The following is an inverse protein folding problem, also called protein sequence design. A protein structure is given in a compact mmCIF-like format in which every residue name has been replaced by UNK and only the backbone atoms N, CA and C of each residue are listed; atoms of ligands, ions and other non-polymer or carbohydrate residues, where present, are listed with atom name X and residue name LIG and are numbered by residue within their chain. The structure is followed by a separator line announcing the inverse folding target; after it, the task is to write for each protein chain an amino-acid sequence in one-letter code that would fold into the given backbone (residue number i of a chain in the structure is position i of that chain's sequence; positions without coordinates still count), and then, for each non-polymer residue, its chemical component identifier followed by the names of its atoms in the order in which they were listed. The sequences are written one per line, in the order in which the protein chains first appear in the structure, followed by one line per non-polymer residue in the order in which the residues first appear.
data_IF_286838014369
#
_entry.id   IF_286838014369
#
_cell.length_a   1.000
_cell.length_b   1.000
_cell.length_c   1.000
_cell.angle_alpha   90.00
_cell.angle_beta   90.00
_cell.angle_gamma   90.00
#
_symmetry.space_group_name_H-M   'P 1'
#
loop_
_entity.id
_entity.type
_entity.pdbx_description
1 polymer ?
#
# COMPACT_ATOMS: atom_id res chain seq x y z
N UNK A 1 24.29 -3.71 65.94
CA UNK A 1 22.68 -4.71 65.76
C UNK A 1 21.90 -3.78 64.62
N UNK A 2 22.06 -3.30 63.72
CA UNK A 2 22.07 -3.65 62.07
C UNK A 2 20.59 -4.45 62.00
N UNK A 3 19.38 -4.35 62.14
CA UNK A 3 18.80 -4.89 60.64
C UNK A 3 17.75 -4.12 59.88
N UNK A 4 17.19 -4.31 59.12
CA UNK A 4 16.21 -3.97 58.23
C UNK A 4 15.60 -2.60 58.64
N UNK A 5 15.42 -1.59 57.33
CA UNK A 5 15.08 -0.85 56.22
C UNK A 5 14.01 -1.83 55.37
N UNK A 6 12.89 -1.90 55.36
CA UNK A 6 12.09 -2.64 54.62
C UNK A 6 12.37 -1.60 53.40
N UNK A 7 12.97 -2.99 52.57
CA UNK A 7 12.97 -2.85 50.96
C UNK A 7 12.20 -2.17 50.23
N UNK A 8 12.49 -1.01 49.38
CA UNK A 8 12.83 -1.39 48.09
C UNK A 8 12.03 -2.21 46.91
N UNK A 9 10.70 -1.72 47.67
CA UNK A 9 9.54 -1.77 46.49
C UNK A 9 10.20 -0.91 44.84
N UNK A 10 10.57 -1.54 44.60
CA UNK A 10 11.23 -1.44 43.23
C UNK A 10 9.79 -0.53 42.01
N UNK A 11 9.63 0.49 42.65
CA UNK A 11 8.61 1.19 41.41
C UNK A 11 9.50 1.31 40.71
N UNK A 12 9.43 0.28 39.51
CA UNK A 12 10.00 0.38 38.26
C UNK A 12 9.20 1.35 36.96
N UNK A 13 9.47 2.62 37.75
CA UNK A 13 9.22 4.07 36.72
C UNK A 13 10.04 3.60 35.69
N UNK A 14 10.54 2.61 34.57
CA UNK A 14 9.57 2.99 33.20
C UNK A 14 9.32 3.86 33.26
N UNK A 15 9.28 5.13 33.48
CA UNK A 15 9.78 6.28 32.61
C UNK A 15 9.73 6.04 31.20
N UNK A 16 8.91 5.86 30.71
CA UNK A 16 8.91 5.38 29.22
C UNK A 16 9.90 6.50 28.91
N UNK A 17 10.85 7.46 28.73
CA UNK A 17 12.14 7.97 28.41
C UNK A 17 10.91 8.84 27.18
N UNK A 18 10.54 9.87 26.53
CA UNK A 18 10.51 10.14 25.27
C UNK A 18 11.65 9.96 24.59
N UNK A 19 11.90 8.89 23.65
CA UNK A 19 13.20 9.22 23.15
C UNK A 19 13.57 10.20 22.38
N UNK A 20 14.63 10.60 22.28
CA UNK A 20 15.25 11.75 22.33
C UNK A 20 14.78 12.51 21.13
N UNK A 21 14.02 13.39 20.23
CA UNK A 21 14.21 13.93 19.37
C UNK A 21 15.96 14.37 18.96
N UNK A 22 16.63 12.90 18.35
CA UNK A 22 17.71 13.35 17.90
C UNK A 22 17.42 13.63 16.41
N UNK A 23 17.15 15.34 15.92
CA UNK A 23 18.30 15.64 15.47
C UNK A 23 18.33 15.17 13.97
N UNK A 24 17.60 14.80 13.23
CA UNK A 24 17.61 15.14 11.84
C UNK A 24 18.86 15.21 11.38
N UNK A 25 19.00 14.58 9.99
CA UNK A 25 19.80 14.62 9.42
C UNK A 25 20.89 12.68 9.83
N UNK A 26 19.89 11.94 10.41
CA UNK A 26 20.86 10.56 10.18
C UNK A 26 20.25 9.53 8.66
N UNK A 27 20.48 9.29 7.90
CA UNK A 27 20.43 8.30 6.76
C UNK A 27 19.36 8.37 6.01
N UNK A 28 19.15 9.06 4.93
CA UNK A 28 17.95 8.38 3.90
C UNK A 28 18.26 6.54 3.36
N UNK A 29 18.83 6.08 3.57
CA UNK A 29 18.96 4.83 3.85
C UNK A 29 17.84 4.55 3.90
N UNK A 30 18.01 4.46 5.79
CA UNK A 30 17.76 3.52 6.54
C UNK A 30 15.78 4.00 6.59
N UNK A 31 15.45 5.50 6.03
CA UNK A 31 14.03 5.42 6.33
C UNK A 31 13.85 4.66 5.01
N UNK A 32 14.57 5.08 3.27
CA UNK A 32 13.93 3.95 2.43
C UNK A 32 13.98 3.00 2.43
N UNK A 33 15.11 2.01 3.16
CA UNK A 33 15.12 0.81 2.79
C UNK A 33 14.55 0.31 4.21
N UNK A 34 14.38 1.08 5.40
CA UNK A 34 13.28 0.12 6.41
C UNK A 34 12.34 -0.61 6.38
N UNK A 35 11.63 1.19 6.59
CA UNK A 35 10.76 1.85 6.42
C UNK A 35 9.62 2.01 5.36
N UNK A 36 10.31 1.99 4.10
CA UNK A 36 9.92 2.30 2.94
C UNK A 36 9.90 0.60 2.25
N UNK A 37 10.85 0.53 1.64
CA UNK A 37 11.25 -1.18 1.29
C UNK A 37 10.60 -2.27 1.70
N UNK A 38 11.08 -2.52 3.20
CA UNK A 38 10.48 -3.15 4.17
C UNK A 38 9.03 -3.15 4.50
N UNK A 39 8.30 -2.52 4.81
CA UNK A 39 6.73 -1.75 4.61
C UNK A 39 6.06 -2.54 2.94
N UNK A 40 7.04 -1.86 2.51
CA UNK A 40 6.40 -2.26 0.64
C UNK A 40 6.26 -3.53 0.27
N UNK A 41 7.53 -4.06 0.46
CA UNK A 41 7.62 -5.51 0.48
C UNK A 41 7.05 -6.45 1.37
N UNK A 42 6.76 -6.07 2.39
CA UNK A 42 6.05 -7.32 3.32
C UNK A 42 4.47 -7.43 3.13
N UNK A 43 4.01 -5.78 2.20
CA UNK A 43 2.44 -5.24 1.99
C UNK A 43 2.06 -5.77 1.14
N UNK A 44 3.26 -5.96 -0.74
CA UNK A 44 2.76 -6.39 -1.55
C UNK A 44 3.36 -7.23 -2.00
N UNK A 45 3.58 -8.20 -1.03
CA UNK A 45 4.64 -9.79 -1.88
C UNK A 45 3.74 -10.24 -2.51
N UNK A 46 2.41 -10.74 -2.18
CA UNK A 46 1.20 -11.42 -2.99
C UNK A 46 1.26 -11.14 -4.53
N UNK A 47 0.89 -9.58 -4.53
CA UNK A 47 0.85 -8.93 -5.75
C UNK A 47 2.44 -9.31 -6.51
N UNK A 48 3.68 -8.92 -5.89
CA UNK A 48 4.54 -8.85 -6.25
C UNK A 48 5.35 -9.88 -6.98
N UNK A 49 4.30 -11.38 -6.37
CA UNK A 49 4.69 -12.48 -6.74
C UNK A 49 3.77 -12.74 -7.83
N UNK A 50 2.99 -12.61 -7.86
CA UNK A 50 1.46 -12.53 -9.02
C UNK A 50 2.37 -11.93 -10.43
N UNK A 51 2.76 -11.22 -10.32
CA UNK A 51 3.20 -10.49 -11.91
C UNK A 51 4.56 -10.94 -11.57
N UNK A 52 5.73 -11.39 -10.67
CA UNK A 52 6.60 -11.99 -11.46
C UNK A 52 6.35 -13.35 -12.13
N UNK A 53 5.83 -14.51 -11.76
CA UNK A 53 4.94 -15.49 -12.25
C UNK A 53 4.02 -15.57 -13.43
N UNK A 54 3.71 -14.23 -14.40
CA UNK A 54 2.96 -13.82 -14.91
C UNK A 54 3.76 -14.26 -16.15
N UNK A 55 3.35 -15.37 -17.17
CA UNK A 55 4.11 -16.11 -18.49
C UNK A 55 4.12 -14.84 -19.45
N UNK A 56 3.72 -13.78 -19.95
CA UNK A 56 3.04 -13.32 -20.75
C UNK A 56 4.34 -12.72 -21.95
N UNK A 57 5.17 -12.17 -20.42
CA UNK A 57 6.76 -11.17 -21.30
C UNK A 57 7.71 -11.44 -20.39
N UNK A 58 8.93 -11.66 -20.94
CA UNK A 58 10.20 -11.70 -20.49
C UNK A 58 11.04 -9.91 -19.87
N UNK A 59 10.21 -9.46 -20.70
CA UNK A 59 10.72 -7.88 -20.04
C UNK A 59 9.39 -7.24 -20.31
N UNK A 60 7.99 -6.96 -20.65
CA UNK A 60 7.56 -5.80 -21.06
C UNK A 60 6.69 -5.22 -19.01
N UNK A 61 6.27 -6.19 -18.82
CA UNK A 61 5.54 -6.20 -17.42
C UNK A 61 6.35 -5.80 -16.14
N UNK A 62 7.55 -6.55 -16.56
CA UNK A 62 8.63 -6.26 -15.22
C UNK A 62 9.49 -5.02 -15.50
N UNK A 63 9.29 -4.08 -16.46
CA UNK A 63 9.83 -3.21 -16.15
C UNK A 63 9.01 -2.15 -15.49
N UNK A 64 7.73 -1.83 -15.71
CA UNK A 64 6.90 -1.30 -15.13
C UNK A 64 6.78 -1.53 -13.62
N UNK A 65 6.74 -3.11 -13.16
CA UNK A 65 6.88 -3.53 -12.23
C UNK A 65 8.39 -3.18 -11.31
N UNK A 66 9.45 -3.12 -12.28
CA UNK A 66 10.56 -2.75 -11.36
C UNK A 66 10.92 -1.22 -11.44
N UNK A 67 10.23 -0.18 -12.14
CA UNK A 67 9.98 0.89 -11.80
C UNK A 67 8.86 1.37 -10.93
N UNK A 68 8.63 0.54 -10.25
CA UNK A 68 7.64 0.93 -9.38
C UNK A 68 7.93 0.39 -8.14
N UNK A 69 8.74 -0.69 -7.94
CA UNK A 69 9.78 -1.49 -6.96
C UNK A 69 10.57 -0.28 -6.51
N UNK A 70 11.33 0.39 -7.56
CA UNK A 70 12.06 1.66 -7.20
C UNK A 70 11.26 2.98 -6.94
N UNK A 71 10.27 3.65 -7.57
CA UNK A 71 9.74 4.65 -7.59
C UNK A 71 9.02 5.02 -6.35
N UNK A 72 8.22 4.00 -5.92
CA UNK A 72 7.58 4.09 -4.89
C UNK A 72 7.95 4.30 -3.39
N UNK A 73 8.85 3.48 -3.19
CA UNK A 73 9.69 3.27 -1.51
C UNK A 73 10.20 4.86 -1.68
N UNK A 74 10.92 5.17 -2.73
CA UNK A 74 11.72 6.31 -3.06
C UNK A 74 10.34 7.59 -2.39
N UNK A 75 9.63 7.52 -3.12
CA UNK A 75 8.34 8.26 -3.11
C UNK A 75 8.20 9.07 -1.67
N UNK A 76 7.82 7.83 -0.49
CA UNK A 76 7.42 7.49 0.66
C UNK A 76 8.38 8.03 1.52
N UNK A 77 9.92 7.65 0.99
CA UNK A 77 10.90 8.19 2.01
C UNK A 77 10.67 9.75 1.58
N UNK A 78 10.86 10.03 0.72
CA UNK A 78 10.80 11.72 0.04
C UNK A 78 9.39 12.42 1.71
N UNK A 79 7.65 11.52 1.01
CA UNK A 79 7.11 12.66 1.27
C UNK A 79 7.26 12.52 3.18
N UNK A 80 7.82 11.33 3.76
CA UNK A 80 7.67 11.32 5.43
C UNK A 80 8.81 12.44 6.31
N UNK A 81 9.94 12.66 4.84
CA UNK A 81 11.13 13.68 5.62
C UNK A 81 10.47 15.01 5.51
N UNK A 82 9.11 15.33 4.27
CA UNK A 82 8.37 16.58 4.29
C UNK A 82 9.55 17.04 2.95
N UNK A 83 10.29 16.42 2.66
CA UNK A 83 10.87 17.23 1.47
C UNK A 83 9.84 17.54 -0.18
N UNK A 84 8.89 16.43 -0.20
CA UNK A 84 7.95 16.42 -0.59
C UNK A 84 6.53 16.94 -0.25
N UNK A 85 5.97 18.32 -0.14
CA UNK A 85 4.97 18.89 0.45
C UNK A 85 3.98 18.38 -0.30
N UNK A 86 3.59 17.63 -1.04
CA UNK A 86 2.05 17.70 -1.89
C UNK A 86 0.67 17.89 -1.07
N UNK A 87 0.51 18.63 -0.26
CA UNK A 87 -0.77 19.02 0.58
C UNK A 87 -0.46 18.04 1.37
N UNK A 88 -1.19 17.06 2.41
CA UNK A 88 -1.07 16.41 3.06
C UNK A 88 0.14 15.70 3.87
N UNK A 89 0.36 15.62 4.84
CA UNK A 89 0.64 14.92 5.44
C UNK A 89 0.94 13.47 5.39
N UNK A 90 2.01 13.00 5.23
CA UNK A 90 2.21 11.05 4.85
C UNK A 90 1.93 10.34 5.94
N UNK A 91 0.76 9.46 6.06
CA UNK A 91 0.71 8.35 7.43
C UNK A 91 1.52 8.25 7.72
N UNK A 92 1.78 7.98 9.05
CA UNK A 92 2.83 7.21 9.80
C UNK A 92 2.35 6.10 10.25
N UNK A 93 2.82 4.68 10.24
CA UNK A 93 2.74 3.47 10.86
C UNK A 93 3.35 3.50 12.14
N UNK A 94 2.81 3.86 13.27
CA UNK A 94 3.71 3.47 14.85
C UNK A 94 3.00 2.02 15.39
N UNK A 95 4.23 1.91 15.82
CA UNK A 95 3.91 0.22 16.59
C UNK A 95 2.77 0.26 17.70
N UNK A 96 2.27 1.35 18.04
CA UNK A 96 1.12 1.26 19.20
C UNK A 96 0.10 1.60 18.33
N UNK A 97 -0.04 1.27 17.05
CA UNK A 97 -1.07 1.35 16.01
C UNK A 97 -1.72 -0.17 15.94
N UNK A 98 -0.56 -1.26 15.51
CA UNK A 98 -0.82 -2.46 15.36
C UNK A 98 -1.05 -3.44 16.27
N UNK A 99 -1.54 -2.69 17.72
CA UNK A 99 -1.70 -3.84 18.92
C UNK A 99 -3.55 -3.29 19.01
N UNK A 100 -3.66 -2.66 18.21
CA UNK A 100 -5.27 -1.90 18.31
C UNK A 100 -5.89 -2.52 17.09
N UNK A 101 -7.45 -3.00 17.11
CA UNK A 101 -7.92 -3.51 15.62
C UNK A 101 -8.28 -2.89 14.71
N UNK A 102 -8.21 -1.17 15.00
CA UNK A 102 -8.11 0.62 14.07
C UNK A 102 -6.47 0.14 13.10
N UNK A 103 -5.83 -0.05 13.74
CA UNK A 103 -4.24 -0.07 12.92
C UNK A 103 -4.16 -1.16 11.91
N UNK A 104 -4.82 -2.62 12.28
CA UNK A 104 -5.06 -3.40 11.20
C UNK A 104 -5.86 -2.89 9.78
N UNK A 105 -6.53 -2.08 9.84
CA UNK A 105 -7.76 -2.08 9.22
C UNK A 105 -6.59 -0.49 7.80
N UNK A 106 -6.17 0.30 9.00
CA UNK A 106 -4.72 0.69 8.14
C UNK A 106 -4.04 0.04 7.51
N UNK A 107 -3.62 -1.21 7.73
CA UNK A 107 -1.97 -1.89 7.47
C UNK A 107 -2.96 -2.41 6.20
N UNK A 108 -4.32 -3.01 6.23
CA UNK A 108 -5.22 -3.71 4.94
C UNK A 108 -4.86 -2.90 3.97
N UNK A 109 -5.57 -1.15 3.96
CA UNK A 109 -6.03 -0.76 3.03
C UNK A 109 -4.79 -0.12 2.44
N UNK A 110 -3.71 0.22 3.43
CA UNK A 110 -2.35 0.63 2.10
C UNK A 110 -2.07 -0.68 1.71
N UNK A 111 -1.80 -2.20 2.21
CA UNK A 111 -1.04 -3.30 1.23
C UNK A 111 -2.08 -3.56 0.14
N UNK A 112 -3.98 -3.13 0.12
CA UNK A 112 -4.51 -3.38 -0.92
C UNK A 112 -4.18 -2.35 -1.88
N UNK A 113 -4.09 -1.09 -1.40
CA UNK A 113 -3.95 0.03 -2.22
C UNK A 113 -2.47 0.37 -3.32
N UNK A 114 -1.64 -0.14 -2.46
CA UNK A 114 -0.09 -0.52 -3.24
C UNK A 114 0.03 -1.20 -3.75
N UNK A 115 -0.36 -2.51 -3.82
CA UNK A 115 -0.57 -3.59 -4.90
C UNK A 115 -1.29 -3.37 -6.02
N UNK A 116 -2.05 -2.51 -5.68
CA UNK A 116 -3.20 -1.91 -6.91
C UNK A 116 -2.61 -0.89 -8.04
N UNK A 117 -1.56 -0.11 -6.75
CA UNK A 117 -0.48 0.49 -8.02
C UNK A 117 0.03 -0.19 -8.57
N UNK A 118 0.56 -1.31 -7.71
CA UNK A 118 1.98 -1.82 -8.52
C UNK A 118 1.47 -2.49 -9.55
N UNK A 119 0.38 -3.32 -9.68
CA UNK A 119 -0.71 -3.63 -11.02
C UNK A 119 -0.43 -3.26 -11.43
N UNK A 120 -1.22 -1.87 -11.53
CA UNK A 120 -1.32 -0.51 -12.68
C UNK A 120 0.29 -0.19 -13.40
N UNK A 121 0.60 -0.09 -12.48
CA UNK A 121 2.58 0.26 -12.80
C UNK A 121 2.97 -0.87 -13.49
N UNK A 122 3.12 -2.07 -13.69
CA UNK A 122 3.46 -3.37 -14.55
C UNK A 122 2.60 -3.95 -15.46
N UNK A 123 0.88 -3.87 -15.48
CA UNK A 123 0.60 -3.95 -16.53
C UNK A 123 -0.26 -2.64 -17.23
N UNK A 124 -0.12 -1.52 -16.96
CA UNK A 124 -0.09 -0.22 -17.58
C UNK A 124 0.57 0.23 -18.41
N UNK A 125 1.98 0.24 -17.49
CA UNK A 125 3.27 0.14 -18.15
C UNK A 125 3.52 -0.88 -19.44
N UNK A 126 3.31 -1.74 -19.23
CA UNK A 126 3.34 -3.32 -20.48
C UNK A 126 2.36 -2.70 -21.49
N UNK A 127 0.63 -2.66 -21.04
CA UNK A 127 0.21 -2.50 -22.35
C UNK A 127 0.54 -0.66 -23.10
N UNK A 128 1.05 0.39 -22.57
CA UNK A 128 1.25 1.01 -23.30
C UNK A 128 2.94 1.29 -23.95
N UNK A 129 4.28 0.40 -23.75
CA UNK A 129 4.66 -0.69 -24.43
C UNK A 129 4.12 -1.44 -25.31
N UNK A 130 3.42 -2.21 -25.79
CA UNK A 130 2.42 -2.77 -26.60
C UNK A 130 1.86 -2.22 -27.74
N UNK A 131 1.21 -1.07 -26.98
CA UNK A 131 0.42 -0.35 -28.08
C UNK A 131 1.49 0.94 -29.05
N UNK A 132 2.70 1.90 -28.04
CA UNK A 132 4.06 2.10 -28.80
C UNK A 132 4.81 1.67 -29.05
N UNK A 133 5.02 0.20 -28.92
CA UNK A 133 6.63 -0.25 -29.33
C UNK A 133 7.55 0.52 -28.71
N UNK A 134 7.56 1.12 -27.62
CA UNK A 134 8.49 2.05 -27.02
C UNK A 134 9.05 1.22 -25.03
N UNK A 135 9.70 0.67 -25.20
CA UNK A 135 10.28 0.65 -23.51
C UNK A 135 10.32 2.08 -22.77
N UNK A 136 10.37 3.11 -23.17
CA UNK A 136 10.22 4.76 -22.66
C UNK A 136 8.60 4.76 -22.27
N UNK A 137 7.95 4.68 -23.12
CA UNK A 137 6.70 4.87 -22.73
C UNK A 137 6.35 3.85 -21.70
N UNK A 138 6.49 3.10 -21.75
CA UNK A 138 5.98 1.76 -20.06
C UNK A 138 6.72 2.42 -19.20
N UNK A 139 7.95 3.29 -18.83
CA UNK A 139 8.79 4.00 -17.86
C UNK A 139 8.35 5.16 -17.66
N UNK A 140 7.38 5.71 -18.67
CA UNK A 140 7.16 6.40 -18.33
C UNK A 140 5.73 6.58 -17.94
N UNK A 141 4.84 5.76 -18.29
CA UNK A 141 3.70 5.45 -17.75
C UNK A 141 3.54 4.59 -16.30
N UNK A 142 4.53 3.97 -15.87
CA UNK A 142 4.78 3.41 -14.80
C UNK A 142 5.49 4.04 -13.23
N UNK A 143 6.16 4.70 -14.03
CA UNK A 143 6.64 6.32 -13.11
C UNK A 143 5.29 7.51 -12.72
N UNK A 144 4.57 7.89 -14.00
CA UNK A 144 3.66 8.94 -13.82
C UNK A 144 2.62 8.16 -12.68
N UNK A 145 2.43 6.81 -12.71
CA UNK A 145 1.08 6.00 -12.01
C UNK A 145 1.70 5.80 -10.65
N UNK A 146 2.94 5.39 -10.53
CA UNK A 146 3.51 5.20 -9.31
C UNK A 146 3.56 6.66 -8.55
N UNK A 147 3.60 7.91 -9.25
CA UNK A 147 3.73 9.09 -8.18
C UNK A 147 2.56 9.82 -8.27
N UNK A 148 1.67 9.48 -8.79
CA UNK A 148 0.44 9.99 -8.81
C UNK A 148 -0.50 9.07 -7.97
N UNK A 149 -0.44 7.69 -8.00
CA UNK A 149 -0.77 6.48 -7.11
C UNK A 149 -0.43 7.26 -5.49
N UNK A 150 0.94 7.07 -5.59
CA UNK A 150 1.60 7.85 -4.35
C UNK A 150 0.96 8.74 -3.52
N UNK A 151 1.48 9.96 -4.22
CA UNK A 151 0.90 11.50 -3.99
C UNK A 151 -0.68 10.72 -3.86
N UNK A 152 -1.38 10.68 -3.94
CA UNK A 152 -2.83 10.76 -3.93
C UNK A 152 -3.34 9.82 -2.40
N UNK A 153 -2.29 8.74 -2.24
CA UNK A 153 -2.98 8.10 -0.69
C UNK A 153 -3.45 8.68 0.35
N UNK A 154 -2.38 9.83 0.39
CA UNK A 154 -2.76 10.56 1.92
C UNK A 154 -3.93 11.63 1.76
N UNK A 155 -4.76 11.56 0.66
CA UNK A 155 -6.54 11.76 0.51
C UNK A 155 -7.27 10.94 1.10
N UNK A 156 -7.09 9.56 0.25
CA UNK A 156 -7.93 8.27 0.57
C UNK A 156 -7.77 8.04 1.70
N UNK A 157 -7.32 7.84 2.87
CA UNK A 157 -6.98 7.60 4.08
C UNK A 157 -8.46 7.92 5.12
N UNK A 158 -8.98 8.81 4.35
CA UNK A 158 -10.20 9.58 5.30
C UNK A 158 -11.22 8.21 5.06
N UNK A 159 -12.38 7.50 6.02
CA UNK A 159 -13.26 7.42 5.70
C UNK A 159 -14.82 7.98 5.38
N UNK A 160 -14.64 8.48 4.26
CA UNK A 160 -15.72 9.61 3.45
C UNK A 160 -16.32 8.66 2.23
N UNK A 161 -17.51 8.82 1.71
CA UNK A 161 -17.89 8.04 0.67
C UNK A 161 -17.05 8.21 -0.68
N UNK A 162 -16.80 9.83 -0.64
CA UNK A 162 -16.02 9.61 -1.87
C UNK A 162 -14.78 8.94 -1.99
N UNK A 163 -13.84 8.72 -0.95
CA UNK A 163 -12.27 8.48 -0.53
C UNK A 163 -12.58 6.93 -0.70
N UNK A 164 -13.46 6.16 -0.02
CA UNK A 164 -13.70 5.20 -0.53
C UNK A 164 -14.16 4.63 -1.88
N UNK A 165 -15.00 5.20 -2.63
CA UNK A 165 -15.28 5.26 -3.74
C UNK A 165 -14.09 5.33 -5.11
N UNK A 166 -13.37 6.41 -4.07
CA UNK A 166 -12.00 6.27 -4.89
C UNK A 166 -11.17 5.32 -5.13
N UNK A 167 -10.92 4.52 -3.61
CA UNK A 167 -10.11 3.61 -3.58
C UNK A 167 -11.09 2.49 -4.39
N UNK A 168 -12.14 1.86 -4.01
CA UNK A 168 -13.09 0.71 -4.78
C UNK A 168 -12.14 1.01 -6.36
N UNK A 169 -12.72 2.61 -7.12
CA UNK A 169 -12.44 2.77 -8.56
C UNK A 169 -10.80 2.06 -8.35
N UNK A 170 -9.89 2.53 -7.66
CA UNK A 170 -8.39 1.76 -8.29
C UNK A 170 -8.14 0.48 -8.02
N UNK A 171 -8.83 -0.32 -6.90
CA UNK A 171 -8.79 -1.45 -6.55
C UNK A 171 -9.73 -1.99 -8.42
N UNK A 172 -10.96 -1.77 -8.72
CA UNK A 172 -11.46 -1.87 -10.19
C UNK A 172 -10.62 -2.06 -10.79
N UNK A 173 -10.21 -0.83 -11.28
CA UNK A 173 -9.24 -0.82 -12.52
C UNK A 173 -7.60 -1.82 -12.04
N UNK A 174 -7.48 -1.87 -11.11
CA UNK A 174 -6.15 -2.55 -11.01
C UNK A 174 -6.52 -4.20 -11.25
N UNK A 175 -7.87 -4.83 -10.59
CA UNK A 175 -8.28 -6.08 -11.07
C UNK A 175 -8.58 -6.32 -12.29
N UNK A 176 -9.27 -5.46 -13.49
CA UNK A 176 -9.34 -5.45 -14.70
C UNK A 176 -8.03 -5.39 -15.08
N UNK A 177 -6.81 -4.87 -14.71
CA UNK A 177 -5.34 -4.81 -15.56
C UNK A 177 -5.06 -5.95 -15.56
N UNK A 178 -5.14 -6.86 -14.27
CA UNK A 178 -4.62 -7.86 -13.88
C UNK A 178 -5.58 -9.28 -14.54
N UNK A 179 -6.85 -8.79 -14.31
CA UNK A 179 -7.63 -10.00 -15.50
C UNK A 179 -7.39 -9.93 -16.61
N UNK A 180 -7.07 -9.32 -17.48
CA UNK A 180 -6.97 -8.87 -19.14
C UNK A 180 -5.61 -9.03 -19.27
N UNK A 181 -4.32 -9.25 -18.27
CA UNK A 181 -3.23 -9.26 -18.61
C UNK A 181 -3.08 -11.05 -17.97
N UNK A 182 -3.47 -11.01 -16.93
CA UNK A 182 -3.30 -12.89 -16.66
C UNK A 182 -4.35 -13.85 -16.85
N UNK A 183 -5.54 -13.48 -17.38
CA UNK A 183 -6.59 -14.33 -17.60
C UNK A 183 -6.28 -15.33 -18.25
N UNK A 184 -5.27 -14.94 -19.68
CA UNK A 184 -4.85 -16.29 -20.69
C UNK A 184 -3.73 -17.00 -19.83
N UNK A 185 -3.64 -16.91 -18.70
CA UNK A 185 -2.32 -17.97 -17.91
C UNK A 185 -3.43 -18.02 -16.41
N UNK A 186 -4.44 -17.14 -16.05
CA UNK A 186 -4.58 -18.21 -15.12
C UNK A 186 -5.68 -19.54 -14.90
N UNK A 187 -5.71 -20.04 -16.71
CA UNK A 187 -6.32 -20.77 -16.43
C UNK A 187 -5.04 -22.37 -16.91
N UNK A 188 -4.29 -21.98 -17.13
CA UNK A 188 -2.97 -22.73 -18.11
C UNK A 188 -1.95 -22.86 -16.76
N UNK A 189 -1.72 -22.02 -15.87
CA UNK A 189 -0.38 -21.81 -15.06
C UNK A 189 -1.22 -21.78 -13.34
N UNK A 190 -1.30 -22.76 -12.94
CA UNK A 190 -1.07 -23.53 -11.69
C UNK A 190 -2.54 -22.65 -11.10
N UNK A 191 -3.58 -23.20 -10.07
CA UNK A 191 -4.09 -22.95 -8.93
C UNK A 191 -3.86 -21.65 -7.87
N UNK A 192 -2.72 -21.81 -7.47
CA UNK A 192 -1.65 -20.82 -6.73
C UNK A 192 -2.39 -19.60 -7.57
N UNK A 193 -1.93 -19.08 -8.83
CA UNK A 193 -2.44 -17.77 -9.15
C UNK A 193 -4.03 -17.11 -9.33
N UNK A 194 -4.77 -18.09 -9.32
CA UNK A 194 -5.96 -17.74 -9.33
C UNK A 194 -6.51 -17.45 -7.62
N UNK A 195 -5.80 -17.97 -6.63
CA UNK A 195 -5.82 -18.09 -5.02
C UNK A 195 -5.67 -16.79 -5.07
N UNK A 196 -4.24 -16.17 -5.18
CA UNK A 196 -3.63 -15.35 -4.80
C UNK A 196 -4.43 -14.00 -5.68
N UNK A 197 -4.88 -13.98 -6.79
CA UNK A 197 -5.98 -13.08 -7.25
C UNK A 197 -7.10 -13.57 -6.28
N UNK A 198 -8.11 -14.71 -6.21
CA UNK A 198 -9.29 -14.13 -5.53
C UNK A 198 -8.52 -13.94 -4.10
N UNK A 199 -7.57 -14.18 -2.85
CA UNK A 199 -7.10 -13.41 -2.15
C UNK A 199 -7.05 -11.73 -1.94
N UNK A 200 -6.80 -11.85 -3.15
CA UNK A 200 -5.94 -9.98 -3.20
C UNK A 200 -7.92 -9.57 -3.53
N UNK A 201 -8.39 -9.77 -4.34
CA UNK A 201 -10.30 -9.81 -4.03
C UNK A 201 -10.90 -9.78 -2.73
N UNK A 202 -10.55 -10.83 -2.68
CA UNK A 202 -11.50 -10.86 -1.02
C UNK A 202 -11.01 -9.66 -0.41
N UNK A 203 -9.35 -9.43 -0.39
CA UNK A 203 -8.95 -7.92 0.93
C UNK A 203 -9.35 -6.80 0.29
N UNK A 204 -9.08 -6.30 -0.99
CA UNK A 204 -9.64 -5.53 -1.40
C UNK A 204 -11.52 -5.12 -1.17
N UNK A 205 -12.21 -6.87 -1.52
CA UNK A 205 -13.75 -6.43 -1.02
C UNK A 205 -14.08 -5.98 0.77
N UNK A 206 -12.93 -6.80 1.60
CA UNK A 206 -12.89 -6.25 3.09
C UNK A 206 -12.27 -4.67 3.38
N UNK A 207 -11.40 -4.28 2.54
CA UNK A 207 -11.26 -2.93 2.84
C UNK A 207 -12.22 -2.03 1.81
N UNK A 208 -13.27 -1.95 1.23
CA UNK A 208 -14.29 -1.37 0.72
C UNK A 208 -15.88 -1.51 1.23
N UNK A 209 -15.77 -2.85 2.18
CA UNK A 209 -16.89 -2.71 2.83
C UNK A 209 -17.95 -2.06 3.48
N UNK A 210 -17.12 -0.88 3.78
CA UNK A 210 -17.59 -0.01 4.92
C UNK A 210 -18.44 1.02 3.91
N UNK A 211 -18.17 1.03 2.48
CA UNK A 211 -19.24 1.64 1.60
C UNK A 211 -20.49 1.29 1.64
N UNK A 212 -20.35 -0.25 1.61
CA UNK A 212 -21.82 -0.51 1.25
C UNK A 212 -23.03 -0.33 2.17
N UNK A 213 -22.01 -0.28 3.58
CA UNK A 213 -22.54 0.39 4.58
C UNK A 213 -23.47 1.72 5.16
N UNK A 214 -22.23 2.60 4.10
CA UNK A 214 -22.87 3.45 4.23
C UNK A 214 -23.64 3.95 2.97
N UNK A 215 -23.93 3.68 1.49
CA UNK A 215 -24.93 3.60 0.97
C UNK A 215 -26.61 3.00 1.16
N UNK A 216 -26.35 1.95 2.16
CA UNK A 216 -28.02 1.55 2.71
C UNK A 216 -27.88 2.49 3.80
N UNK A 217 -27.35 3.41 5.07
CA UNK A 217 -27.59 4.12 5.50
C UNK A 217 -28.45 5.75 4.73
N UNK A 218 -28.00 5.81 3.85
CA UNK A 218 -28.30 6.98 2.84
C UNK A 218 -29.74 7.04 1.84
N UNK A 219 -29.89 5.37 1.88
CA UNK A 219 -30.87 5.42 1.16
C UNK A 219 -31.93 4.42 1.61
N UNK A 220 -31.95 4.59 2.81
CA UNK A 220 -32.38 3.72 3.96
C UNK A 220 -33.27 5.04 4.95
N UNK A 221 -32.62 6.47 4.96
CA UNK A 221 -33.18 7.70 5.55
C UNK A 221 -33.51 8.43 5.29
N UNK A 222 -33.74 8.16 3.64
CA UNK A 222 -34.23 9.22 2.63
C UNK A 222 -35.91 8.64 2.11
N UNK A 223 -35.82 6.82 2.78
CA UNK A 223 -37.67 6.90 2.47
C UNK A 223 -38.14 7.19 3.51
N UNK A 224 -37.80 8.15 4.85
CA UNK A 224 -38.29 8.17 6.19
C UNK A 224 -38.90 9.68 6.22
N UNK A 225 -38.44 10.42 5.20
CA UNK A 225 -38.55 11.34 5.32
C UNK A 225 -39.75 12.27 4.61
#
# INVERSE_FOLDING_TARGET
MSNRDPEAWSNDDRAVRPRERTETTGRPLTDIVYYGFGQLFLLCLPMMWLVSVTPFSNGVVRIGFAVSILTIPVLVGFFRRGRLTVGRAWPRFTNADLGVGGGYGDFLTRSVYFSSVIALCAYGGGAAELITGSVLANVIVAAAVAVFGTGVFPYLTRTSTPTLAGRATTYAVALGAVYFGAAPFMWRFVPEIGVVFLCYVGLALLDVRPLAGTIREQVGGAGRS
#
